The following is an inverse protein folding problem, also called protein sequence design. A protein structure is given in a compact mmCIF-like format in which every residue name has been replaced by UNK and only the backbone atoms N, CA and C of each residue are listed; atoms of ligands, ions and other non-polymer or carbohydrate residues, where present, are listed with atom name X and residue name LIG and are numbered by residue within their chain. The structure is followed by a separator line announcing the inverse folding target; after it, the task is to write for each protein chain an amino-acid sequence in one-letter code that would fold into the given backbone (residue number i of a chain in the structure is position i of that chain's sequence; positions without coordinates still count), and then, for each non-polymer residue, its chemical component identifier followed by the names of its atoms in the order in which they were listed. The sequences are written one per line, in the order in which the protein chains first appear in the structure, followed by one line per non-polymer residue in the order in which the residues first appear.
data_IF_039126645039
#
_entry.id   IF_039126645039
#
_cell.length_a   1.000
_cell.length_b   1.000
_cell.length_c   1.000
_cell.angle_alpha   90.00
_cell.angle_beta   90.00
_cell.angle_gamma   90.00
#
_symmetry.space_group_name_H-M   'P 1'
#
loop_
_entity.id
_entity.type
_entity.pdbx_description
1 polymer ?
#
# COMPACT_ATOMS: atom_id res chain seq x y z
N UNK A 1 -10.29 30.74 -6.47
CA UNK A 1 -10.68 29.88 -7.30
C UNK A 1 -10.49 28.29 -7.23
N UNK A 2 -10.82 27.42 -8.14
CA UNK A 2 -11.34 25.96 -7.75
C UNK A 2 -9.59 25.79 -7.72
N UNK A 3 -8.63 25.99 -7.62
CA UNK A 3 -7.03 25.32 -8.36
C UNK A 3 -6.75 24.93 -9.57
N UNK A 4 -5.76 24.56 -10.23
CA UNK A 4 -5.74 23.28 -10.67
C UNK A 4 -4.66 22.00 -9.95
N UNK A 5 -4.61 20.95 -10.68
CA UNK A 5 -3.65 19.79 -10.36
C UNK A 5 -2.49 20.41 -10.33
N UNK A 6 -2.16 19.80 -9.15
CA UNK A 6 -0.80 19.57 -8.75
C UNK A 6 0.16 19.17 -9.79
N UNK A 7 1.02 19.29 -10.65
CA UNK A 7 2.18 18.76 -11.38
C UNK A 7 2.93 18.14 -11.13
N UNK A 8 3.53 18.50 -9.75
CA UNK A 8 4.93 18.64 -9.18
C UNK A 8 6.05 18.94 -8.78
N UNK A 9 5.60 20.31 -10.15
CA UNK A 9 6.59 21.61 -10.25
C UNK A 9 6.05 22.57 -9.19
N UNK A 10 7.57 23.31 -9.00
CA UNK A 10 7.63 24.41 -8.58
C UNK A 10 7.48 24.31 -6.80
N UNK A 11 7.99 24.93 -6.01
CA UNK A 11 7.75 25.08 -4.42
C UNK A 11 7.46 23.62 -3.91
N UNK A 12 7.64 22.59 -3.75
CA UNK A 12 7.18 21.20 -3.47
C UNK A 12 7.15 21.17 -1.81
N UNK A 13 7.88 22.36 -1.12
CA UNK A 13 8.02 22.17 0.06
C UNK A 13 6.79 23.17 0.98
N UNK A 14 6.69 24.33 -0.04
CA UNK A 14 4.57 24.83 0.20
C UNK A 14 3.98 23.78 0.49
N UNK A 15 4.03 23.04 -0.66
CA UNK A 15 2.69 22.06 -1.24
C UNK A 15 3.14 20.67 0.23
N UNK A 16 3.58 20.71 0.89
CA UNK A 16 4.18 19.26 1.56
C UNK A 16 3.46 20.20 3.37
N UNK A 17 3.62 21.61 3.33
CA UNK A 17 3.13 22.21 4.55
C UNK A 17 1.84 22.23 4.50
N UNK A 18 1.39 22.50 3.63
CA UNK A 18 -0.06 22.27 3.34
C UNK A 18 -0.79 21.03 3.68
N UNK A 19 0.05 20.07 3.00
CA UNK A 19 -0.67 18.42 3.38
C UNK A 19 -0.52 18.11 4.87
N UNK A 20 0.75 18.60 5.85
CA UNK A 20 0.77 18.09 6.75
C UNK A 20 0.01 18.90 8.11
N UNK A 21 -0.33 19.80 7.18
CA UNK A 21 -1.76 21.03 7.82
C UNK A 21 -3.00 19.63 7.76
N UNK A 22 -3.72 19.61 6.54
CA UNK A 22 -4.31 18.18 6.03
C UNK A 22 -4.77 17.25 6.70
N UNK A 23 -3.28 16.25 7.32
CA UNK A 23 -3.42 15.45 8.13
C UNK A 23 -3.09 15.60 9.41
N UNK A 24 -2.76 17.08 9.96
CA UNK A 24 -3.28 17.23 11.63
C UNK A 24 -4.69 17.40 11.56
N UNK A 25 -5.24 17.70 10.09
CA UNK A 25 -6.96 17.70 10.59
C UNK A 25 -7.30 16.42 10.67
N UNK A 26 -7.00 15.44 9.72
CA UNK A 26 -7.58 14.03 9.53
C UNK A 26 -6.73 13.12 10.79
N UNK A 27 -6.67 13.45 11.63
CA UNK A 27 -5.68 12.68 12.91
C UNK A 27 -6.40 13.02 13.52
N UNK A 28 -7.54 14.55 14.17
CA UNK A 28 -8.56 14.51 14.73
C UNK A 28 -10.12 14.10 15.00
N UNK A 29 -9.68 13.16 13.53
CA UNK A 29 -11.10 12.53 13.09
C UNK A 29 -11.36 11.33 13.12
N UNK A 30 -10.65 10.72 14.45
CA UNK A 30 -10.40 9.15 14.60
C UNK A 30 -11.96 8.38 13.81
N UNK A 31 -11.61 7.09 13.04
CA UNK A 31 -12.75 5.82 13.24
C UNK A 31 -12.43 4.61 14.09
N UNK A 32 -13.57 3.76 14.25
CA UNK A 32 -13.17 2.32 15.06
C UNK A 32 -13.52 1.55 14.38
N UNK A 33 -13.09 1.76 13.07
CA UNK A 33 -12.99 0.45 11.79
C UNK A 33 -12.33 0.98 10.92
N UNK A 34 -11.82 -0.14 10.24
CA UNK A 34 -11.21 0.02 8.76
C UNK A 34 -11.82 -0.46 7.70
N UNK A 35 -11.94 0.42 6.38
CA UNK A 35 -13.21 0.49 5.55
C UNK A 35 -13.51 1.49 4.71
N UNK A 36 -14.65 1.30 3.77
CA UNK A 36 -14.94 2.03 3.01
C UNK A 36 -16.01 2.95 3.54
N UNK A 37 -15.94 4.14 3.02
CA UNK A 37 -17.13 5.02 3.83
C UNK A 37 -18.70 4.42 2.96
N UNK A 38 -19.50 4.69 3.25
CA UNK A 38 -20.71 4.17 2.64
C UNK A 38 -21.51 5.40 3.49
N UNK A 39 -22.44 6.00 2.39
CA UNK A 39 -23.67 6.41 3.10
C UNK A 39 -25.16 5.78 2.32
N UNK A 40 -26.10 6.07 2.95
CA UNK A 40 -27.53 5.23 2.52
C UNK A 40 -28.26 6.29 1.78
N UNK A 41 -28.62 7.16 1.94
CA UNK A 41 -29.38 8.59 1.34
C UNK A 41 -28.16 9.71 1.60
N UNK A 42 -28.73 10.76 0.71
CA UNK A 42 -27.99 12.10 1.24
C UNK A 42 -28.31 12.84 2.01
N UNK A 43 -27.06 13.25 3.02
CA UNK A 43 -27.41 13.66 3.91
C UNK A 43 -27.25 13.16 5.51
N UNK A 44 -27.08 11.92 5.14
CA UNK A 44 -26.98 10.71 6.18
C UNK A 44 -25.60 11.17 6.91
N UNK A 45 -25.24 10.90 7.80
CA UNK A 45 -24.20 10.14 8.32
C UNK A 45 -23.09 9.48 8.15
N UNK A 46 -22.33 9.03 7.60
CA UNK A 46 -21.16 8.23 6.76
C UNK A 46 -21.00 6.86 7.74
N UNK A 47 -21.34 5.81 7.34
CA UNK A 47 -20.73 5.25 8.28
C UNK A 47 -19.70 3.74 7.27
N UNK A 48 -18.93 3.29 8.43
CA UNK A 48 -17.19 2.15 7.73
C UNK A 48 -18.16 0.94 7.69
N UNK A 49 -18.23 0.58 5.98
CA UNK A 49 -18.17 -0.97 5.58
C UNK A 49 -17.31 -1.57 4.94
N UNK A 50 -17.55 -2.85 4.21
CA UNK A 50 -16.04 -3.79 3.63
C UNK A 50 -15.51 -2.79 3.17
N UNK A 51 -14.61 -2.66 2.71
CA UNK A 51 -13.43 -2.06 1.35
C UNK A 51 -13.79 -2.28 0.50
N UNK A 52 -14.49 -1.50 -0.22
CA UNK A 52 -14.72 -1.91 -1.86
C UNK A 52 -13.69 -1.75 -2.34
N UNK A 53 -12.43 -1.79 -2.46
CA UNK A 53 -11.77 -1.84 -3.32
C UNK A 53 -10.15 -1.55 -2.84
N UNK A 54 -9.10 -1.96 -3.72
CA UNK A 54 -7.51 -1.88 -3.99
C UNK A 54 -7.31 -0.86 -5.34
N UNK A 55 -6.27 0.39 -5.07
CA UNK A 55 -5.85 1.21 -6.39
C UNK A 55 -5.51 0.61 -7.55
N UNK A 56 -5.36 -0.79 -7.24
CA UNK A 56 -4.65 -1.37 -8.52
C UNK A 56 -6.01 -2.37 -9.26
N UNK A 57 -6.78 -3.06 -8.18
CA UNK A 57 -7.28 -4.46 -8.54
C UNK A 57 -8.47 -3.89 -8.18
N UNK A 58 -9.60 -5.40 -8.79
CA UNK A 58 -10.94 -4.87 -8.12
C UNK A 58 -10.84 -5.85 -7.10
N UNK A 59 -10.94 -5.80 -5.59
CA UNK A 59 -11.16 -6.67 -4.50
C UNK A 59 -12.43 -6.80 -4.30
N UNK A 60 -13.05 -8.11 -3.69
CA UNK A 60 -14.15 -8.96 -3.01
C UNK A 60 -14.37 -8.34 -1.69
N UNK A 61 -15.64 -6.96 -1.53
CA UNK A 61 -15.68 -6.19 -0.61
C UNK A 61 -14.98 -7.38 0.71
N UNK A 62 -14.01 -6.63 2.05
CA UNK A 62 -13.89 -7.33 2.91
C UNK A 62 -14.08 -6.56 3.75
N UNK A 63 -14.18 -6.60 5.13
CA UNK A 63 -14.31 -6.17 6.56
C UNK A 63 -15.39 -5.66 7.01
N UNK A 64 -15.93 -4.76 7.33
CA UNK A 64 -14.97 -3.96 8.14
C UNK A 64 -14.07 -4.52 8.84
N UNK A 65 -12.40 -3.70 9.17
CA UNK A 65 -12.24 -4.54 10.32
C UNK A 65 -11.70 -3.97 11.54
N UNK A 66 -11.78 -4.39 12.74
CA UNK A 66 -11.91 -4.24 14.34
C UNK A 66 -10.55 -3.65 14.13
N UNK A 67 -8.99 -4.40 13.74
CA UNK A 67 -7.70 -4.38 14.44
C UNK A 67 -7.12 -3.92 12.85
N UNK A 68 -5.89 -3.58 13.13
CA UNK A 68 -5.04 -3.09 12.22
C UNK A 68 -4.41 -3.82 11.51
N UNK A 69 -3.75 -5.34 12.31
CA UNK A 69 -3.73 -6.37 11.61
C UNK A 69 -4.06 -7.69 11.10
N UNK A 70 -6.03 -7.37 11.10
CA UNK A 70 -6.65 -8.06 11.01
C UNK A 70 -6.91 -7.24 8.79
N UNK A 71 -7.01 -6.10 9.22
CA UNK A 71 -7.50 -5.17 8.20
C UNK A 71 -5.77 -5.69 6.98
N UNK A 72 -4.34 -5.61 7.42
CA UNK A 72 -3.56 -5.89 6.73
C UNK A 72 -3.85 -7.11 6.08
N UNK A 73 -3.65 -8.40 6.76
CA UNK A 73 -4.24 -9.89 6.23
C UNK A 73 -5.00 -9.73 5.09
N UNK A 74 -6.45 -9.44 6.15
CA UNK A 74 -7.06 -9.43 4.56
C UNK A 74 -6.70 -8.83 3.50
N UNK A 75 -5.77 -7.53 3.06
CA UNK A 75 -5.52 -7.55 2.47
C UNK A 75 -4.70 -8.26 1.49
N UNK A 76 -3.40 -8.78 1.90
CA UNK A 76 -2.63 -9.60 1.44
C UNK A 76 -3.38 -10.95 1.09
N UNK A 77 -4.20 -11.67 1.86
CA UNK A 77 -5.31 -12.87 1.55
C UNK A 77 -5.99 -12.47 0.39
N UNK A 78 -6.62 -11.10 0.20
CA UNK A 78 -7.42 -10.77 -1.21
C UNK A 78 -6.15 -11.15 -2.45
N UNK A 79 -5.07 -10.64 -2.16
CA UNK A 79 -3.99 -10.85 -3.28
C UNK A 79 -3.65 -12.34 -3.54
N UNK A 80 -3.52 -13.11 -2.77
CA UNK A 80 -3.42 -14.82 -2.86
C UNK A 80 -4.28 -15.08 -3.47
N UNK A 81 -5.83 -14.79 -3.09
CA UNK A 81 -6.87 -15.67 -3.97
C UNK A 81 -6.80 -14.80 -5.58
N UNK A 82 -6.68 -13.81 -5.60
CA UNK A 82 -6.41 -13.30 -7.13
C UNK A 82 -5.51 -14.16 -7.87
N UNK A 83 -4.19 -14.34 -7.05
CA UNK A 83 -2.85 -15.10 -7.63
C UNK A 83 -3.21 -16.67 -7.82
N UNK A 84 -4.13 -17.48 -7.24
CA UNK A 84 -4.19 -18.89 -7.11
C UNK A 84 -5.60 -19.20 -8.16
N UNK A 85 -6.48 -17.88 -7.86
CA UNK A 85 -7.53 -17.95 -9.47
C UNK A 85 -6.91 -17.33 -10.85
N UNK A 86 -5.35 -17.28 -10.73
CA UNK A 86 -4.72 -16.66 -12.26
C UNK A 86 -5.29 -15.63 -12.73
N UNK A 87 -5.26 -14.21 -11.96
CA UNK A 87 -6.20 -13.23 -12.26
C UNK A 87 -5.16 -12.33 -12.04
N UNK A 88 -4.23 -12.85 -11.07
CA UNK A 88 -2.71 -12.11 -11.45
C UNK A 88 -1.43 -12.89 -11.49
N UNK A 89 -0.60 -12.09 -11.97
CA UNK A 89 1.22 -12.57 -12.16
C UNK A 89 0.92 -14.10 -12.83
N UNK A 90 0.14 -14.70 -14.21
CA UNK A 90 -0.60 -15.73 -14.48
C UNK A 90 1.28 -15.94 -14.87
N UNK A 91 2.14 -15.42 -14.91
CA UNK A 91 3.43 -15.89 -15.69
C UNK A 91 4.55 -16.24 -14.97
N UNK A 92 4.14 -15.84 -13.31
CA UNK A 92 5.59 -16.33 -12.34
C UNK A 92 4.41 -16.37 -11.24
N UNK A 93 3.32 -17.04 -10.81
CA UNK A 93 2.26 -17.07 -10.09
C UNK A 93 2.87 -17.67 -8.64
N UNK A 94 3.99 -18.76 -8.83
CA UNK A 94 4.32 -19.63 -7.71
C UNK A 94 5.53 -18.70 -6.56
N UNK A 95 6.10 -17.64 -7.71
CA UNK A 95 6.87 -16.61 -6.74
C UNK A 95 6.49 -15.40 -6.51
N UNK A 96 5.05 -14.77 -6.83
CA UNK A 96 3.93 -13.63 -6.59
C UNK A 96 3.30 -14.22 -5.25
N UNK A 97 2.91 -15.37 -5.34
CA UNK A 97 2.44 -16.81 -4.13
C UNK A 97 3.10 -16.51 -3.34
N UNK A 98 4.18 -16.59 -2.73
CA UNK A 98 5.57 -16.44 -2.13
C UNK A 98 5.41 -15.84 -1.63
N UNK A 99 5.54 -13.94 -2.68
CA UNK A 99 5.68 -12.47 -1.96
C UNK A 99 4.17 -12.33 -0.99
N UNK A 100 3.58 -12.67 -1.60
CA UNK A 100 1.69 -12.39 -0.90
C UNK A 100 1.92 -13.01 0.20
N UNK A 101 1.78 -14.62 0.58
CA UNK A 101 1.64 -15.20 1.65
C UNK A 101 2.73 -15.37 2.30
N UNK A 102 3.73 -14.65 2.39
CA UNK A 102 5.06 -13.82 3.72
C UNK A 102 4.23 -12.32 4.03
N UNK A 103 4.01 -11.69 2.91
CA UNK A 103 3.23 -10.33 3.42
C UNK A 103 1.79 -10.70 4.57
N UNK A 104 1.14 -11.64 4.24
CA UNK A 104 0.05 -12.06 5.13
C UNK A 104 0.43 -12.48 6.43
N UNK A 105 0.95 -13.43 6.62
CA UNK A 105 2.35 -13.98 7.92
C UNK A 105 2.86 -12.82 8.68
N UNK A 106 3.62 -11.74 8.09
CA UNK A 106 3.90 -10.36 9.02
C UNK A 106 3.78 -9.74 9.06
N UNK A 107 2.12 -9.43 8.55
CA UNK A 107 1.33 -8.18 8.41
C UNK A 107 0.85 -7.66 10.05
N UNK A 108 0.93 -8.36 11.15
CA UNK A 108 1.36 -8.22 12.16
C UNK A 108 2.34 -7.15 12.36
N UNK A 109 3.53 -6.92 11.79
CA UNK A 109 4.69 -6.23 11.64
C UNK A 109 4.29 -4.71 11.41
N UNK A 110 3.33 -4.43 10.91
CA UNK A 110 2.48 -3.29 10.55
C UNK A 110 1.86 -2.53 11.54
N UNK A 111 1.25 -3.38 12.39
CA UNK A 111 0.03 -3.06 13.40
C UNK A 111 0.51 -2.24 13.94
N UNK A 112 -0.02 -0.66 14.43
CA UNK A 112 0.38 -0.50 15.95
C UNK A 112 -0.03 -0.11 16.84
N UNK A 113 -0.78 -1.38 17.31
CA UNK A 113 -1.60 -2.01 18.23
C UNK A 113 -2.72 -0.68 19.15
N UNK A 114 -2.94 -0.10 18.03
CA UNK A 114 -4.15 1.15 18.48
C UNK A 114 -5.30 0.64 17.20
N UNK A 115 -6.73 0.40 18.47
CA UNK A 115 -7.45 -0.10 16.83
C UNK A 115 -8.58 1.61 17.02
N UNK A 116 -7.35 2.85 16.35
CA UNK A 116 -7.94 3.43 15.76
C UNK A 116 -7.49 3.87 14.08
N UNK A 117 -9.10 4.32 13.57
CA UNK A 117 -8.39 4.24 11.85
C UNK A 117 -8.77 5.56 11.68
N UNK A 118 -8.29 6.16 10.14
CA UNK A 118 -8.17 7.40 9.85
C UNK A 118 -8.40 7.48 8.37
N UNK A 119 -9.06 8.22 7.84
CA UNK A 119 -9.22 8.48 6.79
C UNK A 119 -7.94 8.68 5.86
N UNK A 120 -7.60 8.27 5.00
CA UNK A 120 -6.83 8.37 3.78
C UNK A 120 -6.94 8.16 2.15
N UNK A 121 -6.92 8.97 1.44
CA UNK A 121 -6.74 9.35 -0.06
C UNK A 121 -5.52 7.65 -0.06
N UNK A 122 -6.32 6.82 -1.15
CA UNK A 122 -5.05 5.90 -1.50
C UNK A 122 -4.55 6.23 -2.92
N UNK A 123 -4.66 6.84 -3.56
CA UNK A 123 -4.31 7.11 -5.32
C UNK A 123 -3.78 8.58 -4.85
N UNK A 124 -2.58 8.34 -3.69
CA UNK A 124 -2.00 10.02 -3.07
C UNK A 124 -0.39 10.19 -3.65
N UNK A 125 -0.93 9.95 -5.29
CA UNK A 125 0.55 10.80 -6.09
C UNK A 125 0.66 11.61 -6.66
N UNK A 126 -0.05 13.03 -5.52
CA UNK A 126 0.14 14.13 -5.99
C UNK A 126 -0.64 15.42 -7.12
N UNK A 127 -1.14 14.64 -7.85
CA UNK A 127 -2.12 15.11 -9.04
C UNK A 127 -3.91 15.15 -8.54
N UNK A 128 -3.93 14.29 -7.88
CA UNK A 128 -5.32 14.55 -6.61
C UNK A 128 -5.73 15.74 -6.09
N UNK A 129 -4.28 16.84 -5.73
CA UNK A 129 -4.41 18.23 -4.79
C UNK A 129 -4.05 19.15 -6.08
N UNK A 130 -5.07 19.88 -5.78
CA UNK A 130 -5.65 21.20 -6.37
C UNK A 130 -4.96 22.55 -5.72
N UNK A 131 -4.12 23.07 -6.39
CA UNK A 131 -2.98 24.07 -6.05
C UNK A 131 -3.90 25.61 -6.67
N UNK A 132 -3.53 26.57 -6.03
CA UNK A 132 -3.84 27.90 -6.63
C UNK A 132 -2.26 28.64 -6.81
N UNK A 133 -2.59 29.72 -7.57
CA UNK A 133 -1.27 30.07 -8.52
C UNK A 133 0.35 30.01 -7.52
N UNK A 134 -0.14 30.74 -6.31
CA UNK A 134 0.89 30.68 -4.65
C UNK A 134 0.79 29.23 -4.30
N UNK A 135 0.52 28.04 -4.61
CA UNK A 135 0.62 26.73 -4.71
C UNK A 135 0.38 26.39 -3.05
N UNK A 136 -0.71 26.72 -2.76
CA UNK A 136 -1.87 26.76 -1.66
C UNK A 136 -2.67 25.82 -2.32
N UNK A 137 -2.92 24.57 -0.97
CA UNK A 137 -3.99 23.37 -1.70
C UNK A 137 -5.34 23.96 -1.38
N UNK A 138 -6.04 23.91 -2.35
CA UNK A 138 -7.52 24.73 -2.32
C UNK A 138 -8.40 23.27 -2.37
N UNK A 139 -7.76 22.30 -2.65
CA UNK A 139 -8.79 20.96 -2.55
C UNK A 139 -8.00 19.80 -2.42
N UNK A 140 -8.84 18.60 -2.90
CA UNK A 140 -8.28 17.33 -2.79
C UNK A 140 -9.65 16.51 -3.66
N UNK A 141 -8.98 16.24 -5.10
CA UNK A 141 -10.49 15.33 -5.33
C UNK A 141 -9.72 13.72 -5.51
N UNK A 142 -11.19 12.99 -6.55
CA UNK A 142 -10.62 11.41 -6.65
C UNK A 142 -10.86 10.64 -5.62
N UNK A 143 -11.76 11.17 -4.52
CA UNK A 143 -11.98 10.20 -3.25
C UNK A 143 -12.95 9.08 -3.19
N UNK A 144 -12.82 8.22 -4.78
CA UNK A 144 -13.79 7.10 -5.37
C UNK A 144 -13.42 5.86 -4.37
N UNK A 145 -11.83 5.79 -4.15
CA UNK A 145 -11.58 4.85 -3.50
C UNK A 145 -10.83 5.04 -1.91
N UNK A 146 -11.31 6.15 -1.28
CA UNK A 146 -11.04 6.69 -0.03
C UNK A 146 -11.72 5.82 1.15
N UNK A 147 -10.74 5.26 2.02
CA UNK A 147 -11.16 4.46 3.19
C UNK A 147 -10.44 4.70 4.26
N UNK A 148 -11.34 4.09 4.93
CA UNK A 148 -10.30 4.43 6.93
C UNK A 148 -9.45 3.65 6.91
N UNK A 149 -7.96 3.16 7.40
CA UNK A 149 -6.62 2.43 7.53
C UNK A 149 -6.30 2.53 8.69
N UNK A 150 -5.44 1.94 9.40
CA UNK A 150 -4.83 2.21 10.51
C UNK A 150 -3.90 3.10 9.99
N UNK A 151 -3.34 4.05 11.23
CA UNK A 151 -2.96 5.07 11.45
C UNK A 151 -1.47 5.08 11.44
N UNK A 152 -0.70 3.88 11.41
CA UNK A 152 0.25 3.77 10.72
C UNK A 152 0.35 3.90 8.86
N UNK A 153 -0.64 3.20 8.46
CA UNK A 153 -0.72 3.49 6.24
C UNK A 153 -1.47 5.27 6.46
N UNK A 154 -2.60 5.76 7.28
CA UNK A 154 -3.03 7.31 6.93
C UNK A 154 -1.90 8.26 7.02
N UNK A 155 -0.64 8.00 7.95
CA UNK A 155 0.85 9.36 8.12
C UNK A 155 1.74 8.65 7.86
N UNK A 156 1.56 7.57 7.03
CA UNK A 156 2.99 7.02 6.47
C UNK A 156 3.18 7.67 5.10
N UNK A 157 4.40 7.22 4.45
CA UNK A 157 5.06 8.20 3.01
C UNK A 157 4.36 7.25 2.33
N UNK A 158 3.71 8.20 1.36
CA UNK A 158 2.77 7.28 0.60
C UNK A 158 3.67 7.89 -1.20
N UNK A 159 2.86 7.66 -2.64
CA UNK A 159 3.76 7.84 -3.98
C UNK A 159 3.67 9.46 -3.72
N UNK A 160 3.44 10.32 -3.44
CA UNK A 160 3.40 12.01 -3.28
C UNK A 160 4.65 12.39 -3.46
N UNK A 161 5.51 11.66 -2.19
CA UNK A 161 7.27 12.17 -2.24
C UNK A 161 7.98 10.99 -2.88
N UNK A 162 7.46 9.86 -3.10
CA UNK A 162 7.88 8.30 -3.96
C UNK A 162 8.91 9.29 -4.86
N UNK A 163 10.69 8.44 -4.69
CA UNK A 163 11.36 8.21 -5.90
C UNK A 163 10.99 7.11 -6.81
N UNK A 164 10.26 7.79 -8.09
CA UNK A 164 9.56 6.59 -8.69
C UNK A 164 10.39 5.81 -9.51
N UNK A 165 11.80 5.82 -9.42
CA UNK A 165 12.69 5.30 -10.37
C UNK A 165 13.38 4.27 -9.47
N UNK A 166 13.74 4.82 -7.56
CA UNK A 166 14.36 3.84 -7.23
C UNK A 166 13.17 2.79 -6.65
N UNK A 167 12.01 3.67 -6.33
CA UNK A 167 10.75 2.32 -5.88
C UNK A 167 10.96 1.30 -6.91
N UNK A 168 10.61 1.69 -8.11
CA UNK A 168 10.61 0.53 -9.32
C UNK A 168 11.98 -0.30 -9.54
N UNK A 169 12.91 0.50 -9.29
CA UNK A 169 14.38 -0.54 -9.32
C UNK A 169 14.68 -1.43 -7.96
N UNK A 170 13.47 -0.95 -6.86
CA UNK A 170 13.60 -2.20 -5.89
C UNK A 170 14.67 -1.68 -4.54
N UNK A 171 15.46 -0.34 -4.68
CA UNK A 171 16.03 0.30 -4.31
C UNK A 171 15.95 1.16 -2.71
N UNK A 172 16.01 0.42 -1.87
CA UNK A 172 15.32 0.23 -0.66
C UNK A 172 16.05 1.95 0.36
N UNK A 173 15.61 3.06 0.14
CA UNK A 173 15.91 4.00 1.14
C UNK A 173 14.90 4.89 0.98
N UNK A 174 15.21 6.12 1.75
CA UNK A 174 14.12 7.44 2.07
C UNK A 174 14.59 8.39 0.54
N UNK A 175 13.89 9.04 -0.26
CA UNK A 175 13.92 9.91 -0.91
C UNK A 175 14.32 11.07 -0.26
N UNK A 176 15.42 12.26 -1.05
CA UNK A 176 14.87 13.51 -0.06
C UNK A 176 13.56 14.20 -0.06
N UNK A 177 12.37 13.69 -0.84
CA UNK A 177 11.63 14.16 -1.12
C UNK A 177 10.48 13.51 0.13
N UNK A 178 10.95 12.26 0.54
CA UNK A 178 10.12 11.73 1.74
C UNK A 178 10.79 12.55 3.17
N UNK A 179 12.13 12.58 3.17
CA UNK A 179 12.53 13.38 4.08
C UNK A 179 11.91 14.81 3.94
N UNK A 180 11.59 16.01 3.57
CA UNK A 180 11.05 16.86 3.37
C UNK A 180 9.89 17.00 4.07
N UNK A 181 8.46 15.58 3.09
CA UNK A 181 7.38 15.43 3.65
C UNK A 181 7.60 15.32 4.97
N UNK A 182 8.73 14.19 5.48
CA UNK A 182 8.36 14.39 6.91
C UNK A 182 8.63 15.64 7.58
N UNK A 183 9.65 16.14 7.32
CA UNK A 183 10.33 17.33 8.50
C UNK A 183 9.06 18.66 8.24
N UNK A 184 8.14 18.65 6.96
CA UNK A 184 6.97 19.57 7.07
C UNK A 184 5.95 19.01 8.02
N UNK A 185 6.01 17.57 8.08
CA UNK A 185 4.93 16.70 9.34
C UNK A 185 5.35 16.96 10.27
N UNK A 186 6.62 16.92 10.62
CA UNK A 186 7.27 17.17 12.02
C UNK A 186 7.01 18.38 12.43
N UNK A 187 6.93 19.64 12.06
CA UNK A 187 6.76 20.83 12.14
C UNK A 187 5.18 21.25 12.94
N UNK A 188 4.35 20.31 12.06
CA UNK A 188 2.75 19.93 12.61
C UNK A 188 2.71 19.08 13.94
N UNK A 189 2.70 17.94 13.56
CA UNK A 189 3.09 16.91 14.51
C UNK A 189 3.91 15.51 14.94
N UNK A 190 5.09 15.54 15.55
CA UNK A 190 6.13 14.69 16.24
C UNK A 190 5.71 13.09 15.93
N UNK A 191 4.41 12.97 16.22
CA UNK A 191 3.72 11.78 16.54
C UNK A 191 3.20 10.96 14.99
N UNK A 192 3.20 12.15 13.88
CA UNK A 192 2.63 11.85 12.84
C UNK A 192 3.96 11.30 12.00
N UNK A 193 4.70 12.23 12.00
CA UNK A 193 6.37 12.20 11.20
C UNK A 193 6.86 10.73 11.73
N UNK A 194 6.68 10.33 12.56
CA UNK A 194 7.51 9.27 13.34
C UNK A 194 6.85 8.40 12.20
N UNK A 195 5.59 7.99 11.75
CA UNK A 195 5.10 7.25 10.62
C UNK A 195 5.63 6.79 9.29
N UNK A 196 6.40 7.95 9.22
CA UNK A 196 7.43 8.51 8.21
C UNK A 196 8.45 8.09 7.96
N UNK A 197 9.09 7.10 9.19
CA UNK A 197 10.63 6.72 9.40
C UNK A 197 10.93 5.73 8.43
N UNK A 198 10.04 5.02 7.67
CA UNK A 198 10.54 4.03 6.82
C UNK A 198 9.57 3.69 5.14
N UNK A 199 9.83 3.00 4.26
CA UNK A 199 8.76 3.09 3.29
C UNK A 199 8.01 1.49 3.85
N UNK A 200 8.44 1.09 4.74
CA UNK A 200 7.71 -0.50 4.79
C UNK A 200 5.76 -0.27 4.28
N UNK A 201 5.24 0.70 4.44
CA UNK A 201 3.83 0.67 4.29
C UNK A 201 3.64 1.13 3.09
N UNK A 202 4.33 1.96 2.34
CA UNK A 202 4.07 1.64 0.75
C UNK A 202 4.93 0.79 0.19
N UNK A 203 5.55 -0.02 0.71
CA UNK A 203 5.99 -1.16 -0.02
C UNK A 203 5.03 -2.26 0.23
N UNK A 204 4.54 -2.21 1.15
CA UNK A 204 3.21 -3.60 1.53
C UNK A 204 2.27 -3.50 0.63
N UNK A 205 1.72 -2.55 0.17
CA UNK A 205 0.66 -2.12 -0.87
C UNK A 205 1.02 -1.75 -1.95
N UNK A 206 2.61 -1.04 -2.54
CA UNK A 206 2.72 -1.07 -3.74
C UNK A 206 3.07 -2.83 -4.37
N UNK A 207 3.67 -3.70 -3.26
CA UNK A 207 3.86 -5.00 -3.63
C UNK A 207 4.59 -4.93 -5.04
N UNK A 208 4.07 -6.24 -6.37
CA UNK A 208 4.78 -6.45 -7.20
C UNK A 208 4.45 -5.63 -8.82
N UNK A 209 3.41 -4.70 -8.10
CA UNK A 209 3.48 -3.23 -9.27
C UNK A 209 2.48 -3.80 -10.32
N UNK A 210 1.70 -5.12 -10.18
CA UNK A 210 1.14 -5.56 -11.58
C UNK A 210 2.11 -5.77 -12.43
N UNK A 211 3.36 -6.30 -12.31
CA UNK A 211 4.48 -6.78 -13.31
C UNK A 211 4.04 -7.79 -14.16
N UNK A 212 4.20 -7.79 -15.31
CA UNK A 212 3.96 -8.73 -16.21
C UNK A 212 5.19 -9.71 -16.32
N UNK A 213 6.30 -9.44 -15.69
CA UNK A 213 7.74 -10.49 -16.13
C UNK A 213 8.43 -11.13 -14.82
N UNK A 214 8.50 -11.89 -14.17
CA UNK A 214 9.25 -11.69 -13.04
C UNK A 214 10.72 -11.06 -12.77
N UNK A 215 10.89 -10.79 -13.88
CA UNK A 215 12.64 -10.22 -14.26
C UNK A 215 12.48 -8.69 -13.83
N UNK A 216 11.38 -8.08 -13.79
CA UNK A 216 10.63 -6.60 -13.43
C UNK A 216 10.03 -6.64 -11.92
N UNK A 217 9.52 -7.73 -11.76
CA UNK A 217 8.94 -7.84 -10.18
C UNK A 217 9.96 -8.32 -9.12
N UNK A 218 11.36 -8.82 -9.85
CA UNK A 218 11.99 -9.43 -8.87
C UNK A 218 13.19 -8.82 -7.80
N UNK A 219 13.35 -6.97 -8.61
CA UNK A 219 14.01 -5.85 -7.16
C UNK A 219 12.41 -5.97 -6.50
N UNK A 220 11.39 -5.67 -7.03
CA UNK A 220 10.37 -5.23 -6.16
C UNK A 220 10.26 -6.41 -4.84
N UNK A 221 10.02 -7.89 -4.81
CA UNK A 221 10.20 -8.61 -4.04
C UNK A 221 11.55 -8.57 -2.86
N UNK A 222 12.78 -8.26 -3.43
CA UNK A 222 13.75 -8.05 -2.65
C UNK A 222 13.53 -6.87 -1.76
N UNK A 223 13.50 -6.34 -2.37
CA UNK A 223 13.35 -4.90 -1.68
C UNK A 223 11.91 -4.82 -0.48
N UNK A 224 10.82 -5.96 -0.91
CA UNK A 224 9.88 -5.98 0.12
C UNK A 224 10.52 -7.13 1.25
N UNK A 225 11.58 -7.96 1.04
CA UNK A 225 12.00 -9.00 1.52
C UNK A 225 12.69 -8.49 2.41
N UNK A 226 14.14 -7.65 2.30
CA UNK A 226 14.82 -6.76 2.97
C UNK A 226 14.12 -5.73 3.90
N UNK A 227 12.62 -5.11 3.46
CA UNK A 227 12.08 -4.31 4.60
C UNK A 227 11.75 -4.85 5.55
N UNK A 228 11.55 -6.24 5.34
CA UNK A 228 10.29 -7.27 6.77
C UNK A 228 11.85 -7.84 7.37
N UNK A 229 13.27 -7.41 7.56
CA UNK A 229 13.93 -8.15 8.13
C UNK A 229 14.96 -9.79 7.05
N UNK A 230 14.33 -10.04 5.85
CA UNK A 230 14.73 -11.16 5.38
C UNK A 230 15.77 -10.12 4.35
N UNK A 231 16.94 -11.10 5.44
CA UNK A 231 18.68 -10.97 4.74
C UNK A 231 19.01 -11.41 3.02
N UNK A 232 18.43 -12.80 2.97
CA UNK A 232 18.68 -13.72 2.01
C UNK A 232 18.55 -13.10 0.62
N UNK A 233 19.23 -13.69 -0.47
CA UNK A 233 18.66 -13.45 -1.92
C UNK A 233 17.50 -14.22 -2.21
N UNK A 234 16.68 -13.85 -2.87
CA UNK A 234 15.86 -14.67 -3.28
C UNK A 234 15.89 -15.63 -3.79
N UNK A 235 16.87 -16.75 -4.35
CA UNK A 235 16.91 -18.11 -4.61
C UNK A 235 16.87 -19.21 -3.40
N UNK A 236 17.52 -18.58 -2.44
CA UNK A 236 17.56 -18.78 -0.92
C UNK A 236 16.17 -18.87 -0.41
N UNK A 237 15.70 -17.44 -0.16
CA UNK A 237 14.65 -17.69 0.34
C UNK A 237 13.53 -18.00 -0.14
N UNK A 238 13.61 -18.37 -1.31
CA UNK A 238 12.76 -19.02 -2.36
C UNK A 238 12.10 -20.76 -1.65
N UNK A 239 13.44 -21.11 -2.05
CA UNK A 239 13.60 -22.54 -1.55
C UNK A 239 13.22 -23.20 0.18
N UNK A 240 13.58 -22.20 0.90
CA UNK A 240 12.84 -21.91 2.39
C UNK A 240 11.61 -22.24 1.87
N UNK A 241 11.20 -20.94 1.69
CA UNK A 241 9.36 -20.48 1.68
C UNK A 241 8.33 -21.55 0.92
N UNK A 242 9.21 -22.31 -0.12
CA UNK A 242 8.38 -23.57 -0.58
C UNK A 242 8.28 -24.53 0.34
N UNK A 243 9.11 -25.26 0.87
CA UNK A 243 9.34 -26.09 2.31
C UNK A 243 8.73 -25.36 2.93
N UNK A 244 8.27 -24.16 3.42
CA UNK A 244 7.43 -23.32 4.89
C UNK A 244 6.53 -23.42 4.50
N UNK A 245 5.44 -23.19 3.28
CA UNK A 245 3.99 -23.16 2.74
C UNK A 245 3.71 -24.51 2.41
N UNK A 246 4.39 -25.32 2.11
CA UNK A 246 4.52 -27.00 0.84
C UNK A 246 2.86 -27.61 1.58
N UNK A 247 2.50 -27.00 2.89
CA UNK A 247 1.02 -27.56 3.35
C UNK A 247 -0.26 -26.66 2.99
N UNK A 248 -0.12 -25.67 1.96
CA UNK A 248 -0.43 -24.28 1.34
C UNK A 248 -1.28 -24.61 0.06
N UNK A 249 -2.92 -25.71 0.42
CA UNK A 249 -2.79 -26.05 -1.37
C UNK A 249 -3.34 -25.31 -2.16
N UNK A 250 -3.43 -23.99 -2.25
CA UNK A 250 -3.01 -23.01 -3.26
C UNK A 250 -1.98 -22.96 -3.51
N UNK A 251 -1.11 -22.97 -3.27
CA UNK A 251 0.64 -23.16 -3.40
C UNK A 251 0.61 -24.42 -4.10
N UNK A 252 0.41 -25.58 -3.13
CA UNK A 252 0.55 -26.78 -4.47
C UNK A 252 -0.16 -26.80 -5.73
N UNK A 253 -1.16 -26.39 -5.23
CA UNK A 253 -2.12 -26.28 -7.49
C UNK A 253 -1.28 -25.28 -8.53
N UNK A 254 -0.69 -24.25 -7.49
CA UNK A 254 0.18 -23.72 -8.31
C UNK A 254 1.39 -24.00 -9.26
N UNK A 255 2.26 -24.88 -8.13
CA UNK A 255 3.58 -25.69 -8.46
C UNK A 255 3.31 -26.82 -9.29
N UNK A 256 2.06 -27.29 -9.37
CA UNK A 256 1.76 -28.73 -10.26
C UNK A 256 1.33 -27.94 -11.43
N UNK A 257 0.61 -26.83 -12.02
CA UNK A 257 0.40 -25.78 -12.67
C UNK A 257 1.75 -25.41 -13.46
N UNK A 258 2.64 -25.24 -12.92
CA UNK A 258 3.73 -24.22 -13.82
C UNK A 258 5.15 -25.81 -14.04
N UNK A 259 4.14 -26.77 -13.26
CA UNK A 259 5.72 -27.99 -13.56
C UNK A 259 4.87 -28.48 -14.96
N UNK A 260 3.86 -28.68 -14.97
CA UNK A 260 2.94 -29.26 -16.02
C UNK A 260 3.26 -28.88 -17.71
N UNK A 261 3.33 -26.95 -17.50
CA UNK A 261 3.77 -26.13 -18.56
C UNK A 261 4.44 -26.58 -19.61
N UNK A 262 5.58 -26.62 -18.61
CA UNK A 262 6.69 -27.29 -19.35
C UNK A 262 7.18 -28.58 -19.33
N UNK A 263 6.15 -29.55 -19.60
CA UNK A 263 6.22 -30.94 -20.32
C UNK A 263 5.42 -30.67 -22.14
N UNK A 264 4.57 -29.91 -22.00
CA UNK A 264 3.18 -29.82 -22.93
C UNK A 264 4.20 -29.24 -24.36
N UNK A 265 4.99 -28.46 -23.81
CA UNK A 265 5.99 -27.85 -24.91
C UNK A 265 6.70 -27.86 -25.33
N UNK A 266 7.34 -29.43 -25.66
CA UNK A 266 8.65 -29.88 -26.51
C UNK A 266 8.18 -30.82 -27.37
#
# INVERSE_FOLDING_TARGET
MPGKPWDGEGDAAKVWKGLAEIFAKLEKHPFAKAGSLSVESAGDTPFVSSVASDRFVCLHPCGPCETSEAYYTAWAEQYLALIADGQLYPQFSVEAYLVYRFLRDNAAQLADGENRFFLKHVDDKGDHLMVDEDLNITGTIDWQMARTVPRREAFALSLVSADMRALCDGEVSLSTSDLALRNAVYETSEGMAHQMGDEKVRRFFWGLRLETQWVYALPLANALLQMFGIEQGWDEWKEVAIKQYGDDERLEALVRTSSGVSQSDR
#
